data_IF_414318529456
#
_entry.id   IF_414318529456
#
_cell.length_a   1.000
_cell.length_b   1.000
_cell.length_c   1.000
_cell.angle_alpha   90.00
_cell.angle_beta   90.00
_cell.angle_gamma   90.00
#
_symmetry.space_group_name_H-M   'P 1'
#
loop_
_entity.id
_entity.type
_entity.pdbx_description
1 polymer ?
#
# COMPACT_ATOMS: atom_id res chain seq x y z
N UNK A 1 -8.72 -11.71 9.34
CA UNK A 1 -9.70 -12.63 8.69
C UNK A 1 -8.97 -12.46 7.50
N UNK A 2 -8.56 -12.44 6.74
CA UNK A 2 -7.84 -12.50 5.68
C UNK A 2 -6.69 -12.92 5.30
N UNK A 3 -5.77 -12.26 6.12
CA UNK A 3 -4.08 -13.55 6.44
C UNK A 3 -4.41 -14.89 7.00
N UNK A 4 -5.13 -14.98 8.16
CA UNK A 4 -5.53 -15.91 8.81
C UNK A 4 -6.03 -17.03 7.82
N UNK A 5 -7.02 -16.84 7.12
CA UNK A 5 -7.52 -17.74 6.04
C UNK A 5 -6.36 -17.75 5.00
N UNK A 6 -5.70 -17.41 4.58
CA UNK A 6 -5.10 -17.47 3.63
C UNK A 6 -3.55 -18.27 4.27
N UNK A 7 -2.79 -17.89 5.59
CA UNK A 7 -1.81 -18.75 5.85
C UNK A 7 -1.90 -19.61 7.15
N UNK A 8 -3.25 -19.83 8.03
CA UNK A 8 -3.37 -20.91 8.88
C UNK A 8 -4.50 -21.80 8.37
N UNK A 9 -5.61 -21.63 7.28
CA UNK A 9 -6.15 -22.74 7.22
C UNK A 9 -7.56 -22.34 6.86
N UNK A 10 -8.97 -23.25 6.98
CA UNK A 10 -10.22 -22.72 6.60
C UNK A 10 -10.35 -22.13 8.24
N UNK A 11 -11.40 -21.49 7.80
CA UNK A 11 -11.77 -20.83 9.20
C UNK A 11 -13.81 -20.66 9.02
N UNK A 12 -14.27 -20.16 9.92
CA UNK A 12 -15.89 -20.04 9.67
C UNK A 12 -16.01 -18.49 10.28
N UNK A 13 -16.99 -17.70 9.91
CA UNK A 13 -17.44 -16.23 10.19
C UNK A 13 -19.07 -16.28 9.53
N UNK A 14 -19.36 -15.75 10.73
CA UNK A 14 -21.37 -15.89 10.48
C UNK A 14 -21.62 -16.67 9.69
N UNK A 15 -21.27 -17.94 10.17
CA UNK A 15 -21.95 -18.97 9.86
C UNK A 15 -21.49 -19.31 8.21
N UNK A 16 -20.93 -18.93 7.23
CA UNK A 16 -19.98 -19.50 6.46
C UNK A 16 -18.55 -19.88 6.65
N UNK A 17 -18.45 -20.85 5.44
CA UNK A 17 -16.46 -21.45 5.44
C UNK A 17 -16.29 -20.84 4.65
N UNK A 18 -14.71 -20.32 5.23
CA UNK A 18 -13.76 -19.30 4.38
C UNK A 18 -12.95 -20.35 4.16
N UNK A 19 -12.20 -20.94 2.65
CA UNK A 19 -11.41 -21.58 2.61
C UNK A 19 -10.33 -20.46 1.52
N UNK A 20 -9.12 -20.26 1.11
CA UNK A 20 -8.20 -19.83 0.24
C UNK A 20 -8.15 -20.72 -0.90
N UNK A 21 -8.48 -20.32 -2.20
CA UNK A 21 -8.39 -21.02 -3.18
C UNK A 21 -7.58 -20.42 -4.06
N UNK A 22 -6.26 -19.42 -3.61
CA UNK A 22 -5.43 -19.09 -4.08
C UNK A 22 -4.48 -19.96 -4.54
N UNK A 23 -3.60 -19.40 -5.96
CA UNK A 23 -2.73 -20.56 -6.46
C UNK A 23 -1.73 -20.39 -5.59
N UNK A 24 -0.63 -21.25 -4.89
CA UNK A 24 0.31 -21.13 -4.19
C UNK A 24 1.93 -19.58 -4.60
N UNK A 25 2.00 -19.33 -5.61
CA UNK A 25 2.29 -18.60 -6.23
C UNK A 25 1.41 -17.06 -6.00
N UNK A 26 0.35 -16.82 -6.35
CA UNK A 26 -0.20 -15.49 -5.64
C UNK A 26 -0.39 -15.85 -4.19
N UNK A 27 -0.40 -16.71 -3.25
CA UNK A 27 -0.16 -16.40 -1.92
C UNK A 27 1.20 -16.14 -1.68
N UNK A 28 2.00 -16.72 -1.57
CA UNK A 28 3.48 -16.22 -1.60
C UNK A 28 3.76 -15.18 -1.82
N UNK A 29 3.89 -14.50 -2.92
CA UNK A 29 3.96 -12.85 -3.45
C UNK A 29 3.11 -11.94 -2.71
N UNK A 30 1.82 -12.10 -2.78
CA UNK A 30 0.61 -11.06 -2.38
C UNK A 30 0.69 -11.10 -0.69
N UNK A 31 0.47 -12.44 -0.29
CA UNK A 31 0.31 -12.15 1.37
C UNK A 31 0.88 -11.95 2.26
N UNK A 32 2.29 -12.16 1.78
CA UNK A 32 3.96 -12.22 2.46
C UNK A 32 3.57 -10.27 2.26
N UNK A 33 3.11 -9.10 1.34
CA UNK A 33 3.35 -7.77 0.97
C UNK A 33 2.46 -7.15 1.79
N UNK A 34 0.72 -7.85 2.00
CA UNK A 34 -0.29 -7.87 3.08
C UNK A 34 0.02 -8.06 4.45
N UNK A 35 0.55 -8.89 4.69
CA UNK A 35 1.19 -9.14 6.23
C UNK A 35 2.02 -8.05 6.69
N UNK A 36 3.24 -7.90 5.53
CA UNK A 36 3.83 -6.44 6.08
C UNK A 36 3.52 -5.14 5.95
N UNK A 37 2.37 -4.61 5.23
CA UNK A 37 1.39 -3.52 5.07
C UNK A 37 0.85 -3.77 6.60
N UNK A 38 -0.11 -5.29 7.14
CA UNK A 38 -0.51 -4.90 8.59
C UNK A 38 0.45 -4.83 9.46
N UNK A 39 1.68 -5.20 9.81
CA UNK A 39 2.37 -4.65 10.63
C UNK A 39 2.95 -3.20 10.73
N UNK A 40 3.16 -2.35 9.46
CA UNK A 40 3.28 -0.76 9.35
C UNK A 40 1.61 -0.40 9.58
N UNK A 41 0.21 -0.98 9.96
CA UNK A 41 -0.70 -0.62 10.50
C UNK A 41 -1.22 -0.77 12.22
N UNK A 42 -0.25 -1.52 12.52
CA UNK A 42 0.40 -1.92 13.93
C UNK A 42 0.98 -1.17 14.51
N UNK A 43 1.87 -0.48 13.62
CA UNK A 43 2.93 0.35 14.06
C UNK A 43 2.13 1.71 14.26
N UNK A 44 1.31 2.03 13.73
CA UNK A 44 0.88 3.19 13.59
C UNK A 44 -0.40 3.42 14.24
N UNK A 45 -1.34 2.11 14.78
CA UNK A 45 -2.22 2.08 15.45
C UNK A 45 -1.48 2.18 17.72
N UNK A 46 -0.07 2.07 17.17
CA UNK A 46 0.93 2.38 18.47
C UNK A 46 1.39 3.51 18.48
N UNK A 47 0.70 4.05 17.67
CA UNK A 47 0.95 5.92 18.27
C UNK A 47 0.25 6.60 17.70
N UNK A 48 -0.92 6.18 17.98
CA UNK A 48 -2.47 6.99 17.86
C UNK A 48 -2.42 7.89 19.11
N UNK A 49 -1.73 8.05 19.85
CA UNK A 49 -1.71 9.01 20.95
C UNK A 49 -0.62 10.57 20.84
N UNK A 50 0.22 9.88 19.18
CA UNK A 50 1.04 10.87 19.25
C UNK A 50 0.82 12.20 18.47
N UNK A 51 1.56 12.88 19.24
CA UNK A 51 1.32 14.29 19.20
C UNK A 51 2.62 15.07 18.60
N UNK A 52 2.66 16.39 18.18
CA UNK A 52 3.93 17.07 17.33
C UNK A 52 4.86 16.58 16.53
N UNK A 53 6.25 16.41 16.41
CA UNK A 53 6.89 16.37 15.71
C UNK A 53 6.91 14.82 15.33
N UNK A 54 7.17 13.83 16.05
CA UNK A 54 6.62 12.41 16.32
C UNK A 54 5.75 12.28 15.12
N UNK A 55 4.96 12.66 14.32
CA UNK A 55 3.92 12.36 13.76
C UNK A 55 4.22 12.79 12.27
N UNK A 56 5.41 13.19 12.26
CA UNK A 56 5.99 13.25 11.10
C UNK A 56 6.25 12.15 10.27
N UNK A 57 6.80 10.91 10.66
CA UNK A 57 7.54 9.45 10.92
C UNK A 57 6.40 8.55 10.93
N UNK A 58 5.28 9.31 10.91
CA UNK A 58 3.84 7.99 9.97
C UNK A 58 3.81 8.31 8.81
N UNK A 59 3.75 9.26 8.10
CA UNK A 59 3.63 9.63 6.39
C UNK A 59 4.46 8.94 6.43
N UNK A 60 5.53 8.38 6.09
CA UNK A 60 6.29 7.31 5.25
C UNK A 60 5.71 5.64 5.30
N UNK A 61 5.36 5.46 6.92
CA UNK A 61 4.91 4.25 6.98
C UNK A 61 3.51 4.22 6.73
N UNK A 62 2.82 4.81 6.84
CA UNK A 62 1.21 4.81 6.35
C UNK A 62 1.47 4.99 5.00
N UNK A 63 2.55 5.67 3.99
CA UNK A 63 2.47 5.41 2.43
C UNK A 63 2.95 3.91 2.08
N UNK A 64 3.86 3.51 2.83
CA UNK A 64 4.68 2.24 2.61
C UNK A 64 2.94 1.09 2.77
N UNK A 65 2.14 1.02 3.73
CA UNK A 65 1.30 0.15 4.17
C UNK A 65 0.07 0.22 3.44
N UNK A 66 -0.06 1.83 2.69
CA UNK A 66 -1.46 1.73 1.40
C UNK A 66 -0.79 1.22 0.19
N UNK A 67 0.74 1.57 -0.69
CA UNK A 67 1.34 0.92 -1.62
C UNK A 67 1.57 -0.57 -1.25
N UNK A 68 1.76 -1.25 -0.12
CA UNK A 68 1.73 -2.68 0.17
C UNK A 68 0.42 -2.79 -0.15
N UNK A 69 -0.50 -2.33 0.63
CA UNK A 69 -2.26 -3.03 0.35
C UNK A 69 -2.57 -3.01 -0.99
N UNK A 70 -1.89 -1.70 -2.08
CA UNK A 70 -2.14 -1.90 -3.29
C UNK A 70 -1.76 -2.93 -3.97
N UNK A 71 -0.45 -3.01 -3.49
CA UNK A 71 0.26 -4.57 -4.32
C UNK A 71 -0.24 -5.76 -4.28
N UNK A 72 -0.19 -5.59 -2.94
CA UNK A 72 -1.32 -7.27 -2.69
C UNK A 72 -2.25 -7.37 -3.93
N UNK A 73 -3.63 -6.44 -3.58
CA UNK A 73 -4.51 -6.39 -4.36
C UNK A 73 -4.30 -6.77 -5.39
N UNK A 74 -3.50 -5.88 -6.31
CA UNK A 74 -2.66 -5.68 -7.75
C UNK A 74 -2.75 -7.53 -7.84
N UNK A 75 -1.75 -7.93 -7.37
CA UNK A 75 -0.88 -9.28 -7.80
C UNK A 75 -2.49 -10.47 -7.59
N UNK A 76 -2.90 -10.30 -6.29
CA UNK A 76 -4.30 -10.88 -6.35
C UNK A 76 -5.37 -11.26 -7.54
N UNK A 77 -5.20 -9.93 -7.73
CA UNK A 77 -6.44 -10.01 -9.23
C UNK A 77 -5.77 -10.26 -10.38
N UNK A 78 -5.15 -10.04 -10.52
CA UNK A 78 -4.03 -10.55 -11.88
C UNK A 78 -4.05 -11.54 -12.57
N UNK A 79 -3.29 -11.58 -13.84
CA UNK A 79 -3.44 -12.89 -13.85
C UNK A 79 -1.85 -13.81 -13.32
N UNK A 80 -1.82 -14.99 -13.41
CA UNK A 80 -0.34 -15.84 -12.99
C UNK A 80 1.10 -15.13 -13.18
N UNK A 81 0.87 -14.59 -14.09
CA UNK A 81 2.34 -14.34 -15.31
C UNK A 81 2.59 -13.26 -14.48
N UNK A 82 1.60 -12.02 -13.88
CA UNK A 82 2.35 -11.26 -13.02
C UNK A 82 2.89 -11.48 -11.88
N UNK A 83 2.26 -12.64 -11.20
CA UNK A 83 2.84 -12.89 -10.11
C UNK A 83 3.98 -13.92 -9.41
N UNK A 84 4.67 -14.38 -11.00
CA UNK A 84 5.61 -15.27 -11.83
C UNK A 84 6.37 -13.99 -11.61
N UNK A 85 6.20 -13.15 -12.75
CA UNK A 85 7.02 -11.39 -13.07
C UNK A 85 7.36 -11.02 -11.36
N UNK A 86 6.61 -10.99 -10.49
CA UNK A 86 7.16 -10.48 -9.39
C UNK A 86 8.14 -11.19 -8.26
N UNK A 87 7.63 -12.70 -8.72
CA UNK A 87 8.35 -13.54 -7.95
C UNK A 87 10.26 -13.54 -8.55
N UNK A 88 9.97 -13.31 -9.69
CA UNK A 88 11.26 -13.55 -10.59
C UNK A 88 12.12 -12.03 -10.14
N UNK A 89 11.21 -11.34 -10.02
CA UNK A 89 11.97 -9.53 -9.70
C UNK A 89 12.80 -9.69 -8.25
N UNK A 90 12.16 -10.96 -7.13
CA UNK A 90 12.92 -10.56 -5.73
C UNK A 90 14.52 -10.86 -6.63
N UNK A 91 14.61 -12.18 -7.05
CA UNK A 91 15.95 -12.65 -7.11
C UNK A 91 16.93 -11.53 -7.78
N UNK A 92 16.24 -10.81 -8.96
CA UNK A 92 16.74 -9.68 -10.13
C UNK A 92 17.12 -8.53 -9.26
N UNK A 93 15.73 -8.14 -8.12
CA UNK A 93 16.03 -7.13 -7.58
C UNK A 93 17.51 -6.94 -6.34
N UNK A 94 17.53 -8.19 -5.99
CA UNK A 94 18.78 -8.92 -4.76
C UNK A 94 20.06 -8.13 -5.65
N UNK A 95 20.10 -9.04 -6.72
CA UNK A 95 20.95 -8.85 -8.17
C UNK A 95 21.69 -7.43 -8.26
N UNK A 96 20.59 -6.92 -8.46
CA UNK A 96 20.91 -5.18 -9.18
C UNK A 96 21.14 -4.24 -7.89
N UNK A 97 20.82 -5.10 -6.32
CA UNK A 97 21.06 -4.17 -5.22
C UNK A 97 23.02 -3.66 -4.92
N UNK A 98 23.56 -5.11 -5.60
CA UNK A 98 24.59 -4.82 -5.78
C UNK A 98 25.80 -4.81 -6.78
N UNK A 99 24.42 -4.56 -7.99
CA UNK A 99 25.31 -4.91 -9.60
C UNK A 99 24.64 -3.77 -10.12
N UNK A 100 24.98 -2.48 -9.94
CA UNK A 100 24.12 -1.31 -10.44
C UNK A 100 25.03 -0.01 -11.33
N UNK A 101 24.23 1.19 -11.95
CA UNK A 101 25.22 2.12 -12.00
C UNK A 101 24.13 2.90 -11.08
N UNK A 102 24.68 4.29 -10.64
CA UNK A 102 24.10 5.00 -9.97
C UNK A 102 24.49 6.44 -10.67
N UNK A 103 23.52 7.60 -11.05
CA UNK A 103 24.12 8.72 -11.08
C UNK A 103 24.66 8.97 -12.87
N UNK A 104 24.96 9.78 -12.96
CA UNK A 104 25.54 10.73 -14.54
C UNK A 104 26.44 11.46 -14.28
N UNK A 105 27.31 11.13 -15.54
CA UNK A 105 28.83 11.89 -16.19
C UNK A 105 29.88 11.32 -14.47
N UNK A 106 30.40 13.14 -14.64
CA UNK A 106 31.40 12.92 -13.28
C UNK A 106 30.53 12.45 -12.14
N UNK A 107 29.83 12.53 -11.54
CA UNK A 107 28.56 11.99 -10.57
C UNK A 107 27.83 10.77 -10.69
N UNK A 108 28.86 9.98 -11.28
CA UNK A 108 28.53 8.56 -11.35
C UNK A 108 28.84 7.27 -10.35
N UNK A 109 28.81 6.64 -10.05
CA UNK A 109 29.22 5.33 -9.38
C UNK A 109 28.78 3.93 -9.29
N UNK A 110 29.77 3.50 -9.71
CA UNK A 110 29.26 1.37 -10.11
C UNK A 110 29.51 1.11 -9.24
N UNK A 111 28.47 0.27 -8.81
CA UNK A 111 28.22 -1.04 -7.40
C UNK A 111 28.34 -2.30 -8.51
N UNK A 112 29.76 -3.18 -7.90
CA UNK A 112 29.70 -4.79 -8.57
C UNK A 112 30.34 -5.57 -7.62
N UNK A 113 29.34 -6.81 -7.47
CA UNK A 113 30.56 -7.85 -6.87
C UNK A 113 31.16 -8.57 -7.48
N UNK A 114 31.43 -8.06 -8.65
CA UNK A 114 32.10 -8.98 -9.60
C UNK A 114 32.97 -8.12 -10.55
N UNK A 115 34.44 -7.67 -10.99
CA UNK A 115 35.01 -6.81 -11.90
C UNK A 115 34.33 -7.00 -13.44
N UNK A 116 33.87 -8.34 -13.35
CA UNK A 116 33.44 -8.86 -15.03
C UNK A 116 32.04 -8.02 -15.50
N UNK A 117 31.44 -8.22 -14.60
CA UNK A 117 29.51 -7.33 -14.68
C UNK A 117 30.42 -5.62 -15.77
N UNK A 118 30.40 -5.76 -16.69
CA UNK A 118 30.46 -4.38 -17.13
C UNK A 118 29.47 -3.46 -17.10
N UNK A 119 28.07 -4.22 -17.80
CA UNK A 119 27.36 -3.28 -18.10
C UNK A 119 26.27 -4.09 -17.22
N UNK A 120 24.78 -2.99 -16.79
CA UNK A 120 24.27 -4.05 -15.64
C UNK A 120 23.07 -5.01 -16.02
N UNK A 121 22.84 -5.43 -17.51
CA UNK A 121 22.34 -6.89 -17.84
C UNK A 121 23.30 -7.96 -17.24
N UNK A 122 22.25 -8.75 -16.58
CA UNK A 122 22.76 -10.44 -15.76
C UNK A 122 22.09 -10.95 -17.27
N UNK A 123 23.10 -12.12 -17.44
CA UNK A 123 23.00 -13.02 -17.84
C UNK A 123 21.34 -14.07 -17.85
N UNK A 124 21.48 -14.32 -16.27
CA UNK A 124 19.89 -14.94 -15.62
C UNK A 124 18.90 -14.56 -15.60
N UNK A 125 18.71 -13.20 -15.86
CA UNK A 125 17.82 -12.03 -15.92
C UNK A 125 17.30 -11.56 -16.84
N UNK A 126 17.27 -11.81 -18.03
CA UNK A 126 17.08 -11.58 -19.80
C UNK A 126 15.62 -10.62 -19.93
N UNK A 127 14.95 -10.83 -18.86
CA UNK A 127 13.66 -10.32 -18.96
C UNK A 127 13.60 -9.28 -18.27
N UNK A 128 14.56 -8.70 -17.72
CA UNK A 128 14.73 -7.07 -16.99
C UNK A 128 15.81 -6.38 -17.74
N UNK A 129 16.27 -7.12 -18.61
CA UNK A 129 17.05 -6.24 -19.54
C UNK A 129 16.89 -5.23 -20.50
N UNK A 130 17.40 -4.03 -20.63
CA UNK A 130 16.68 -2.79 -21.11
C UNK A 130 15.86 -1.93 -20.36
N UNK A 131 15.45 -0.94 -20.93
CA UNK A 131 14.90 0.15 -20.80
C UNK A 131 13.72 0.16 -19.97
N UNK A 132 12.91 0.50 -19.02
CA UNK A 132 11.86 0.24 -18.29
C UNK A 132 11.44 -1.50 -18.23
N UNK A 133 12.11 -2.23 -18.17
CA UNK A 133 11.98 -3.50 -18.05
C UNK A 133 12.49 -4.15 -16.51
N UNK A 134 13.24 -3.16 -16.03
CA UNK A 134 13.87 -3.38 -14.59
C UNK A 134 13.13 -3.49 -13.29
N UNK A 135 11.92 -3.63 -13.54
CA UNK A 135 10.52 -3.45 -12.62
C UNK A 135 9.76 -4.65 -12.45
N UNK A 136 9.21 -5.32 -11.87
CA UNK A 136 8.34 -6.08 -11.63
C UNK A 136 7.33 -5.60 -12.49
N UNK A 137 6.61 -4.18 -12.22
CA UNK A 137 5.10 -4.09 -13.02
C UNK A 137 5.51 -2.66 -13.57
N UNK A 138 5.10 -2.32 -14.55
CA UNK A 138 5.47 -0.77 -15.27
C UNK A 138 4.03 0.08 -15.11
N UNK A 139 3.19 -0.83 -14.43
CA UNK A 139 2.20 0.37 -13.98
C UNK A 139 2.52 1.17 -12.64
N UNK A 140 2.23 2.35 -12.87
CA UNK A 140 2.21 3.43 -11.65
C UNK A 140 0.84 3.12 -10.53
N UNK A 141 1.41 3.64 -9.26
CA UNK A 141 0.12 3.73 -8.30
C UNK A 141 -1.41 3.34 -8.71
N UNK A 142 -1.94 4.46 -9.53
CA UNK A 142 -3.55 4.31 -9.78
C UNK A 142 -3.59 3.98 -10.73
N UNK A 143 -2.90 3.35 -11.77
CA UNK A 143 -3.14 2.10 -12.93
C UNK A 143 -3.41 0.75 -12.04
N UNK A 144 -2.36 1.06 -11.03
CA UNK A 144 -2.42 -0.51 -10.33
C UNK A 144 -4.09 -1.12 -9.60
N UNK A 145 -4.37 -0.02 -8.93
CA UNK A 145 -5.77 0.06 -8.14
C UNK A 145 -6.86 0.77 -8.66
N UNK A 146 -6.57 1.15 -10.19
CA UNK A 146 -7.61 1.19 -11.37
C UNK A 146 -7.92 -0.33 -11.10
N UNK A 147 -6.97 -1.20 -11.48
CA UNK A 147 -6.78 -2.17 -12.49
C UNK A 147 -7.76 -3.53 -11.32
N UNK A 148 -7.09 -3.22 -10.11
CA UNK A 148 -7.98 -4.01 -8.95
C UNK A 148 -9.59 -3.45 -8.93
N UNK A 149 -9.95 -2.02 -9.26
CA UNK A 149 -11.45 -1.77 -9.66
C UNK A 149 -11.87 -2.37 -10.51
N UNK A 150 -11.21 -2.53 -11.71
CA UNK A 150 -12.18 -3.36 -12.79
C UNK A 150 -12.28 -4.64 -12.59
N UNK A 151 -11.19 -5.07 -12.03
CA UNK A 151 -11.36 -6.85 -11.70
C UNK A 151 -11.67 -7.34 -10.56
N UNK A 152 -12.01 -6.94 -9.51
CA UNK A 152 -12.22 -7.17 -7.82
C UNK A 152 -13.50 -5.78 -7.75
N UNK A 153 -14.23 -5.24 -8.28
CA UNK A 153 -15.20 -4.58 -8.30
C UNK A 153 -14.74 -3.22 -7.83
N UNK A 154 -15.97 -1.78 -8.39
CA UNK A 154 -15.60 -0.96 -7.63
C UNK A 154 -15.65 -0.18 -6.38
N UNK A 155 -15.89 -1.00 -5.74
CA UNK A 155 -16.05 -1.15 -3.72
C UNK A 155 -13.95 -1.06 -3.87
N UNK A 156 -13.74 -1.73 -4.35
CA UNK A 156 -12.09 -1.99 -3.88
C UNK A 156 -11.02 -1.13 -4.55
N UNK A 157 -11.35 -0.49 -5.86
CA UNK A 157 -10.76 0.63 -6.28
C UNK A 157 -11.34 1.70 -6.04
N UNK A 158 -12.46 2.13 -5.44
CA UNK A 158 -13.08 3.38 -4.91
C UNK A 158 -11.78 3.38 -3.33
N UNK A 159 -12.09 2.92 -2.85
CA UNK A 159 -10.57 2.92 -1.70
C UNK A 159 -9.59 2.74 -1.61
N UNK A 160 -8.93 2.11 -2.51
CA UNK A 160 -7.43 2.43 -3.09
C UNK A 160 -7.33 3.95 -3.10
N UNK A 161 -8.76 4.60 -4.37
CA UNK A 161 -8.55 5.51 -4.69
C UNK A 161 -8.97 6.78 -3.24
N UNK A 162 -9.35 6.60 -2.30
CA UNK A 162 -9.28 7.32 -1.33
C UNK A 162 -8.32 7.46 -0.52
N UNK A 163 -7.31 6.21 0.02
CA UNK A 163 -6.52 5.75 0.78
C UNK A 163 -5.45 6.37 -0.05
N UNK A 164 -5.33 6.17 -1.58
CA UNK A 164 -4.33 7.55 -2.20
C UNK A 164 -4.57 8.77 -2.03
N UNK A 165 -5.83 8.80 -2.39
CA UNK A 165 -5.72 10.61 -2.06
C UNK A 165 -5.63 11.59 -1.41
N UNK A 166 -5.84 11.14 -0.33
CA UNK A 166 -5.95 11.22 1.26
C UNK A 166 -4.10 11.33 1.49
N UNK A 167 -3.38 10.89 0.71
CA UNK A 167 -1.66 10.67 1.33
C UNK A 167 -0.52 10.91 0.77
N UNK A 168 -0.83 10.49 -0.56
CA UNK A 168 0.22 10.41 -1.58
C UNK A 168 1.30 11.96 -1.53
N UNK A 169 0.15 13.07 -1.91
CA UNK A 169 0.55 14.06 -2.50
C UNK A 169 1.29 14.76 -1.18
N UNK A 170 0.38 14.53 -0.15
CA UNK A 170 1.04 15.58 1.08
C UNK A 170 2.44 14.58 1.33
N UNK A 171 2.46 13.52 1.82
CA UNK A 171 3.05 12.96 2.19
C UNK A 171 4.53 12.71 1.95
N UNK A 172 4.44 12.77 0.16
CA UNK A 172 5.49 12.89 -0.96
C UNK A 172 6.43 14.66 -0.23
N UNK A 173 5.65 15.69 0.19
CA UNK A 173 6.44 16.97 -0.26
C UNK A 173 6.17 16.80 1.38
N UNK A 174 6.38 16.46 2.60
CA UNK A 174 6.64 16.04 3.83
C UNK A 174 8.05 15.28 4.26
N UNK A 175 8.16 14.14 3.16
CA UNK A 175 9.11 13.21 3.33
C UNK A 175 10.54 13.36 2.79
N UNK A 176 10.23 14.35 1.59
CA UNK A 176 11.22 14.67 0.74
C UNK A 176 11.50 16.28 1.56
N UNK A 177 11.28 17.07 2.56
CA UNK A 177 11.54 17.55 3.09
C UNK A 177 11.03 19.10 2.18
N UNK A 178 10.38 19.15 1.26
CA UNK A 178 10.11 20.15 0.52
C UNK A 178 9.84 21.78 1.19
N UNK A 179 9.96 22.68 0.35
CA UNK A 179 9.16 24.18 1.34
C UNK A 179 7.98 23.79 1.67
N UNK A 180 6.95 23.56 0.93
CA UNK A 180 5.62 23.58 0.57
C UNK A 180 5.53 21.99 2.52
N UNK A 181 5.87 21.14 1.67
CA UNK A 181 5.59 20.01 3.00
C UNK A 181 6.25 20.43 4.64
N UNK A 182 7.42 20.91 4.41
CA UNK A 182 7.60 21.76 6.01
C UNK A 182 6.78 22.51 6.61
N UNK A 183 6.49 23.61 5.67
CA UNK A 183 5.62 24.48 6.33
C UNK A 183 4.33 24.08 6.37
N UNK A 184 3.42 23.32 5.66
CA UNK A 184 2.59 22.51 6.02
C UNK A 184 2.07 21.83 7.21
N UNK A 185 3.55 20.78 7.44
CA UNK A 185 4.26 20.04 8.53
C UNK A 185 4.07 20.49 10.26
N UNK A 186 4.27 21.77 9.87
CA UNK A 186 5.16 22.68 10.78
C UNK A 186 4.16 23.84 11.00
N UNK A 187 2.82 23.59 10.70
CA UNK A 187 1.74 24.78 10.36
C UNK A 187 2.31 26.05 10.30
N UNK A 188 3.39 26.69 10.13
CA UNK A 188 4.41 27.89 9.77
C UNK A 188 3.71 28.79 8.77
N UNK A 189 2.59 28.37 8.26
CA UNK A 189 1.68 29.63 6.92
C UNK A 189 0.25 29.52 7.99
N UNK A 190 -0.39 28.63 8.86
CA UNK A 190 -1.33 29.56 9.78
C UNK A 190 -1.23 30.36 10.41
N UNK A 191 -2.09 30.70 11.74
CA UNK A 191 -2.37 32.05 12.51
C UNK A 191 -1.01 32.37 13.10
N UNK A 192 -0.59 34.31 12.24
CA UNK A 192 0.47 35.32 12.16
C UNK A 192 1.17 34.99 13.52
N UNK A 193 1.03 34.62 14.58
CA UNK A 193 1.70 33.56 15.86
C UNK A 193 0.76 32.59 16.34
N UNK A 194 1.67 31.57 15.60
CA UNK A 194 1.22 30.19 15.99
C UNK A 194 2.44 29.68 17.37
N UNK A 195 0.96 28.52 18.22
CA UNK A 195 1.64 28.33 19.26
C UNK A 195 1.84 27.14 19.31
N UNK A 196 2.26 26.27 20.26
CA UNK A 196 2.87 25.33 20.58
C UNK A 196 1.45 24.20 20.51
N UNK A 197 0.65 25.13 21.34
CA UNK A 197 -0.38 23.95 21.74
C UNK A 197 -1.34 23.70 19.76
N UNK A 198 -1.75 25.04 19.39
CA UNK A 198 -1.96 25.01 17.53
C UNK A 198 -1.24 23.82 16.86
N UNK A 199 0.31 23.67 17.07
CA UNK A 199 1.07 22.67 16.30
C UNK A 199 0.29 21.37 16.38
N UNK A 200 0.05 21.39 18.32
CA UNK A 200 -0.18 19.81 18.80
C UNK A 200 -1.83 19.41 17.95
N UNK A 201 -2.81 19.92 17.96
CA UNK A 201 -4.34 20.09 17.59
C UNK A 201 -3.92 19.90 16.07
N UNK A 202 -3.29 20.59 15.56
CA UNK A 202 -2.63 20.56 13.98
C UNK A 202 -2.08 19.11 14.07
N UNK A 203 -1.00 18.58 14.40
CA UNK A 203 -0.68 17.04 14.27
C UNK A 203 -1.50 15.71 14.64
N UNK A 204 -2.42 16.48 15.54
CA UNK A 204 -3.63 15.39 16.35
C UNK A 204 -4.21 15.09 14.67
N UNK A 205 -4.66 16.02 13.90
CA UNK A 205 -5.94 16.37 13.08
C UNK A 205 -5.27 15.37 11.80
N UNK A 206 -3.57 15.66 11.33
CA UNK A 206 -2.88 14.71 10.77
C UNK A 206 -2.47 13.26 10.78
N UNK A 207 -2.73 13.16 11.98
CA UNK A 207 -2.99 11.24 12.33
C UNK A 207 -3.94 11.22 12.32
N UNK A 208 -5.46 12.05 12.53
CA UNK A 208 -6.74 11.47 11.85
C UNK A 208 -6.44 11.24 10.36
N UNK A 209 -6.19 12.15 9.85
CA UNK A 209 -6.12 11.81 8.19
C UNK A 209 -5.36 10.46 7.89
N UNK A 210 -4.29 10.56 8.59
CA UNK A 210 -3.25 9.39 8.06
C UNK A 210 -4.20 7.66 8.88
N UNK A 211 -4.40 7.78 9.86
CA UNK A 211 -5.46 6.30 10.19
C UNK A 211 -6.60 6.43 9.42
N UNK A 212 -7.07 7.37 9.00
CA UNK A 212 -8.71 7.27 7.92
C UNK A 212 -8.23 6.59 6.53
N UNK A 213 -6.80 7.21 6.06
CA UNK A 213 -6.27 6.66 4.52
C UNK A 213 -5.66 5.21 5.01
N UNK A 214 -4.88 4.79 5.96
CA UNK A 214 -4.82 3.28 5.92
C UNK A 214 -5.86 2.60 6.66
N UNK A 215 -6.82 2.87 7.01
CA UNK A 215 -8.47 2.08 7.32
C UNK A 215 -8.73 1.87 5.77
N UNK A 216 -8.90 3.07 5.00
CA UNK A 216 -9.42 2.94 3.18
C UNK A 216 -8.19 1.53 2.38
N UNK A 217 -6.77 1.53 2.99
CA UNK A 217 -6.37 0.66 2.11
C UNK A 217 -6.24 -0.64 2.81
N UNK A 218 -6.90 -0.65 4.14
CA UNK A 218 -7.12 -1.97 4.53
C UNK A 218 -8.19 -2.41 3.92
N UNK A 219 -9.46 -1.87 4.25
CA UNK A 219 -10.76 -1.80 3.35
C UNK A 219 -10.78 -1.78 2.01
N UNK A 220 -10.14 -1.43 0.95
CA UNK A 220 -9.72 -2.10 -0.23
C UNK A 220 -9.13 -3.21 -0.64
N UNK A 221 -7.96 -3.80 0.42
CA UNK A 221 -7.58 -5.34 -0.08
C UNK A 221 -8.54 -5.88 0.65
N UNK A 222 -9.17 -5.63 1.91
CA UNK A 222 -10.42 -7.01 2.72
C UNK A 222 -10.96 -7.10 1.28
N UNK A 223 -11.80 -6.07 0.77
CA UNK A 223 -12.85 -6.87 -0.33
C UNK A 223 -12.39 -6.67 -1.58
N UNK A 224 -10.72 -6.77 -1.97
CA UNK A 224 -10.30 -7.35 -2.89
C UNK A 224 -10.25 -8.65 -2.62
N UNK A 225 -9.43 -9.34 -1.65
CA UNK A 225 -9.60 -10.68 -0.98
C UNK A 225 -11.01 -11.35 -1.13
N UNK A 226 -11.59 -10.88 -0.03
CA UNK A 226 -12.89 -11.45 -0.30
C UNK A 226 -14.07 -12.01 -1.14
N UNK A 227 -13.99 -10.76 -2.07
CA UNK A 227 -14.68 -10.60 -3.44
C UNK A 227 -13.54 -11.46 -4.47
N UNK A 228 -12.71 -11.61 -4.41
CA UNK A 228 -11.72 -13.01 -5.31
C UNK A 228 -12.06 -14.25 -4.90
N UNK A 229 -11.80 -14.55 -3.72
CA UNK A 229 -12.21 -15.67 -2.97
C UNK A 229 -13.78 -16.18 -3.13
N UNK A 230 -14.95 -15.49 -2.99
CA UNK A 230 -16.37 -15.62 -3.31
C UNK A 230 -16.73 -15.70 -1.42
N UNK A 231 -16.10 -15.07 -1.16
CA UNK A 231 -16.13 -14.78 0.57
C UNK A 231 -17.62 -13.55 0.91
N UNK A 232 -18.60 -14.18 1.10
CA UNK A 232 -19.72 -13.08 1.20
C UNK A 232 -19.58 -12.15 2.64
N UNK A 233 -19.97 -12.94 3.64
CA UNK A 233 -20.23 -12.35 5.31
C UNK A 233 -18.77 -11.83 5.27
N UNK A 234 -17.74 -11.89 5.26
CA UNK A 234 -16.78 -10.96 5.41
C UNK A 234 -16.83 -10.30 4.51
N UNK A 235 -16.80 -10.11 3.42
CA UNK A 235 -17.15 -9.05 2.57
C UNK A 235 -18.45 -7.72 3.05
N UNK A 236 -19.45 -8.23 3.26
CA UNK A 236 -20.50 -7.62 3.75
C UNK A 236 -20.06 -6.74 4.92
N UNK A 237 -19.10 -7.78 5.93
CA UNK A 237 -19.28 -7.16 7.08
C UNK A 237 -18.22 -6.03 7.67
N UNK A 238 -17.55 -5.87 6.11
CA UNK A 238 -16.07 -5.08 5.91
C UNK A 238 -17.18 -3.79 5.48
N UNK A 239 -18.04 -3.90 4.41
CA UNK A 239 -19.24 -2.60 4.87
C UNK A 239 -19.58 -2.15 5.40
N UNK A 240 -19.95 -3.04 6.56
CA UNK A 240 -21.08 -2.44 7.76
C UNK A 240 -19.92 -1.65 8.50
N UNK A 241 -18.75 -1.93 8.37
CA UNK A 241 -17.58 -1.41 8.77
C UNK A 241 -17.63 -0.20 8.43
N UNK A 242 -16.94 -0.21 6.98
CA UNK A 242 -16.75 1.22 6.55
C UNK A 242 -17.88 2.05 6.74
N UNK A 243 -19.07 1.86 6.72
CA UNK A 243 -20.59 2.67 6.41
C UNK A 243 -20.20 3.43 8.02
N UNK A 244 -19.81 2.52 9.18
CA UNK A 244 -19.37 3.48 10.11
C UNK A 244 -18.60 4.56 10.14
N UNK A 245 -17.86 3.95 9.28
CA UNK A 245 -16.71 5.15 9.79
C UNK A 245 -17.28 6.70 8.74
N UNK A 246 -17.81 6.24 7.40
CA UNK A 246 -18.07 7.10 7.09
C UNK A 246 -19.53 8.07 7.78
N UNK A 247 -20.39 6.83 8.64
CA UNK A 247 -21.55 7.91 9.31
C UNK A 247 -20.70 8.87 10.41
N UNK A 248 -19.33 8.43 10.80
CA UNK A 248 -18.57 9.54 11.77
C UNK A 248 -17.94 11.19 10.70
N UNK A 249 -17.94 11.07 9.50
CA UNK A 249 -17.61 11.80 8.79
C UNK A 249 -19.00 12.56 8.30
N UNK A 250 -20.13 12.15 8.63
CA UNK A 250 -21.19 12.46 8.26
C UNK A 250 -22.14 12.23 6.53
N UNK A 251 -21.28 11.38 6.34
CA UNK A 251 -21.62 10.86 4.93
C UNK A 251 -22.28 9.45 4.79
N UNK A 252 -23.66 9.79 4.03
CA UNK A 252 -24.60 8.65 3.99
C UNK A 252 -23.76 7.58 3.84
N UNK A 253 -24.58 6.01 4.38
CA UNK A 253 -24.22 4.82 4.26
C UNK A 253 -24.12 4.58 2.61
N UNK A 254 -23.20 3.65 2.29
CA UNK A 254 -23.43 2.58 1.17
C UNK A 254 -24.28 2.08 1.07
N UNK A 255 -25.25 1.11 0.21
CA UNK A 255 -25.97 0.14 0.29
C UNK A 255 -24.99 -0.96 0.77
N UNK A 256 -25.79 -2.52 1.09
CA UNK A 256 -24.46 -3.48 0.97
C UNK A 256 -24.80 -4.31 -0.18
N UNK A 257 -24.39 -4.20 -0.98
CA UNK A 257 -23.89 -5.03 -1.91
C UNK A 257 -23.54 -6.63 -1.89
N UNK A 258 -24.26 -7.74 -2.84
CA UNK A 258 -23.47 -8.52 -2.77
C UNK A 258 -23.08 -8.68 -3.82
N UNK A 259 -22.36 -9.52 -4.72
CA UNK A 259 -21.35 -10.06 -5.66
C UNK A 259 -21.64 -9.62 -6.70
N UNK A 260 -23.16 -9.59 -7.38
CA UNK A 260 -23.85 -9.13 -8.35
C UNK A 260 -23.60 -7.61 -8.70
#
# INVERSE_FOLDING_TARGET
MSLYVATQGPTSFRGESLECHLGELKLKTSQHIAMCAGQSVTTILRCADWRGIPVRDLYPIARSAIESFINAAYILVESDAVAERAAKYVAFASWKQTNRQVGSGDFSMKLSTSPLVQDATSPEFPEFAGSGNGVWTKLDVPSRFRKVGELAGRKAGSRFLAAYALVYSLSSEIIHGSPYGVNYFYQAHLPPNPTVADFKDATEKQLEDLLLAVSHAVAGYASTFFRRQGMLAPYLAEQELFNKLLALEGVEPVPLESFD
#
